data_IF_728060296766
#
_entry.id   IF_728060296766
#
_cell.length_a   1.000
_cell.length_b   1.000
_cell.length_c   1.000
_cell.angle_alpha   90.00
_cell.angle_beta   90.00
_cell.angle_gamma   90.00
#
_symmetry.space_group_name_H-M   'P 1'
#
loop_
_entity.id
_entity.type
_entity.pdbx_description
1 polymer ?
#
# COMPACT_ATOMS: atom_id res chain seq x y z
N UNK A 1 65.06 -28.12 12.78
CA UNK A 1 64.49 -26.73 13.01
C UNK A 1 63.32 -27.04 12.69
N UNK A 2 62.21 -26.80 13.88
CA UNK A 2 61.10 -27.70 13.52
C UNK A 2 60.17 -26.16 13.56
N UNK A 3 59.77 -25.50 12.51
CA UNK A 3 59.48 -24.60 12.40
C UNK A 3 57.80 -24.56 12.46
N UNK A 4 56.77 -23.93 13.44
CA UNK A 4 55.70 -23.96 13.60
C UNK A 4 55.32 -22.80 12.99
N UNK A 5 54.07 -22.83 12.42
CA UNK A 5 53.57 -21.59 11.58
C UNK A 5 51.99 -21.48 12.44
N UNK A 6 51.87 -20.34 13.29
CA UNK A 6 50.73 -20.15 13.56
C UNK A 6 49.91 -19.30 12.85
N UNK A 7 49.06 -20.00 12.61
CA UNK A 7 47.98 -19.02 11.88
C UNK A 7 46.96 -18.58 12.82
N UNK A 8 46.91 -17.62 12.51
CA UNK A 8 45.79 -16.00 13.17
C UNK A 8 44.43 -16.44 12.50
N UNK A 9 43.80 -17.18 13.24
CA UNK A 9 42.29 -16.62 12.36
C UNK A 9 41.46 -15.24 12.68
N UNK A 10 41.68 -14.19 12.40
CA UNK A 10 40.49 -13.13 12.56
C UNK A 10 39.36 -13.58 12.00
N UNK A 11 38.44 -13.89 12.93
CA UNK A 11 36.86 -13.65 13.16
C UNK A 11 36.53 -12.23 13.08
N UNK A 12 36.05 -12.05 11.68
CA UNK A 12 35.53 -10.62 11.55
C UNK A 12 33.89 -11.06 11.83
N UNK A 13 33.44 -10.63 13.02
CA UNK A 13 32.07 -9.96 13.49
C UNK A 13 31.39 -9.45 12.54
N UNK A 14 30.49 -9.81 11.45
CA UNK A 14 29.40 -9.01 11.00
C UNK A 14 28.23 -8.44 12.31
N UNK A 15 28.55 -7.73 12.50
CA UNK A 15 26.98 -6.68 13.23
C UNK A 15 26.08 -7.50 12.27
N UNK A 16 25.06 -7.71 12.36
CA UNK A 16 23.99 -7.95 11.89
C UNK A 16 22.97 -6.82 12.60
N UNK A 17 23.01 -5.53 11.76
CA UNK A 17 21.96 -4.76 12.27
C UNK A 17 20.78 -5.20 11.70
N UNK A 18 20.02 -6.18 12.71
CA UNK A 18 18.23 -6.22 12.12
C UNK A 18 17.93 -4.73 12.44
N UNK A 19 17.20 -4.21 11.40
CA UNK A 19 16.28 -3.15 11.49
C UNK A 19 15.41 -3.33 12.28
N UNK A 20 15.43 -2.41 13.60
CA UNK A 20 14.63 -3.31 14.65
C UNK A 20 13.62 -1.83 14.72
N UNK A 21 12.18 -2.34 13.86
CA UNK A 21 10.90 -1.21 13.47
C UNK A 21 10.34 -1.25 15.48
N UNK A 22 9.83 -0.32 15.37
CA UNK A 22 8.55 0.34 17.00
C UNK A 22 7.13 0.63 16.13
N UNK A 23 6.07 -0.09 16.63
CA UNK A 23 5.16 -0.14 15.95
C UNK A 23 4.98 1.49 16.73
N UNK A 24 4.13 2.38 15.47
CA UNK A 24 3.59 3.11 16.57
C UNK A 24 2.13 3.47 16.03
N UNK A 25 1.33 2.79 15.12
CA UNK A 25 0.32 2.82 15.37
C UNK A 25 -0.17 1.33 14.56
N UNK A 26 -1.63 1.14 14.55
CA UNK A 26 -1.83 -0.10 14.13
C UNK A 26 -3.60 0.00 14.06
N UNK A 27 -4.56 -0.98 13.24
CA UNK A 27 -6.16 -0.76 13.74
C UNK A 27 -5.67 -2.79 13.19
N UNK A 28 -6.05 -3.63 14.59
CA UNK A 28 -6.44 -4.85 14.21
C UNK A 28 -7.85 -5.47 13.50
N UNK A 29 -8.74 -4.07 13.40
CA UNK A 29 -10.01 -4.27 13.27
C UNK A 29 -10.88 -5.50 14.43
N UNK A 30 -10.30 -4.95 16.08
CA UNK A 30 -11.21 -6.27 16.71
C UNK A 30 -12.37 -6.03 17.36
N UNK A 31 -12.67 -4.68 16.77
CA UNK A 31 -13.91 -3.80 16.82
C UNK A 31 -15.39 -4.49 16.47
N UNK A 32 -16.74 -4.19 16.58
CA UNK A 32 -17.26 -4.62 16.25
C UNK A 32 -18.17 -4.00 14.79
N UNK A 33 -17.69 -2.43 15.10
CA UNK A 33 -17.59 -1.60 13.63
C UNK A 33 -16.34 -0.92 13.36
N UNK A 34 -16.01 -0.07 12.35
CA UNK A 34 -15.09 0.63 11.62
C UNK A 34 -15.00 1.92 12.30
N UNK A 35 -13.05 1.88 13.21
CA UNK A 35 -12.85 3.00 14.14
C UNK A 35 -13.26 4.13 13.32
N UNK A 36 -13.85 4.86 13.33
CA UNK A 36 -14.18 6.23 12.41
C UNK A 36 -13.27 7.31 13.10
N UNK A 37 -13.05 7.29 14.26
CA UNK A 37 -11.40 7.97 14.53
C UNK A 37 -10.02 7.85 13.85
N UNK A 38 -9.62 6.63 13.09
CA UNK A 38 -8.94 6.36 12.31
C UNK A 38 -9.10 6.46 10.93
N UNK A 39 -10.87 5.83 10.47
CA UNK A 39 -11.16 5.76 8.93
C UNK A 39 -12.31 6.70 8.87
N UNK A 40 -12.03 6.94 7.73
CA UNK A 40 -13.33 8.15 6.77
C UNK A 40 -13.59 7.43 5.56
N UNK A 41 -15.45 7.28 5.26
CA UNK A 41 -15.98 6.42 4.23
C UNK A 41 -15.82 7.25 3.21
N UNK A 42 -15.46 7.06 1.81
CA UNK A 42 -15.58 7.46 0.46
C UNK A 42 -16.76 7.10 -0.03
N UNK A 43 -17.67 8.12 -0.28
CA UNK A 43 -18.84 7.63 -0.89
C UNK A 43 -19.28 8.25 -2.23
N UNK A 44 -19.82 7.15 -3.28
CA UNK A 44 -20.34 7.80 -4.61
C UNK A 44 -19.35 7.38 -5.64
N UNK A 45 -19.36 7.72 -6.85
CA UNK A 45 -18.48 7.69 -7.87
C UNK A 45 -17.31 8.68 -8.40
N UNK A 46 -16.88 9.79 -7.08
CA UNK A 46 -15.93 10.41 -7.99
C UNK A 46 -15.80 11.45 -8.65
N UNK A 47 -15.48 11.94 -8.81
CA UNK A 47 -14.82 12.37 -10.36
C UNK A 47 -14.98 11.56 -11.30
N UNK A 48 -15.40 11.56 -12.70
CA UNK A 48 -15.04 10.80 -13.83
C UNK A 48 -14.89 9.32 -13.23
N UNK A 49 -15.36 8.51 -12.58
CA UNK A 49 -15.32 6.98 -11.34
C UNK A 49 -13.59 7.43 -11.38
N UNK A 50 -13.75 7.72 -10.75
CA UNK A 50 -12.44 8.42 -9.27
C UNK A 50 -11.26 8.52 -10.58
N UNK A 51 -11.37 9.25 -11.50
CA UNK A 51 -10.55 9.29 -12.68
C UNK A 51 -10.11 7.97 -13.28
N UNK A 52 -10.73 7.03 -12.92
CA UNK A 52 -10.29 5.64 -13.91
C UNK A 52 -11.27 5.40 -14.30
N UNK A 53 -11.81 6.18 -14.89
CA UNK A 53 -13.77 5.29 -15.60
C UNK A 53 -14.15 4.64 -14.69
N UNK A 54 -13.93 4.30 -13.07
CA UNK A 54 -14.65 2.86 -12.30
C UNK A 54 -16.12 2.99 -12.39
N UNK A 55 -16.42 1.92 -11.94
CA UNK A 55 -17.85 1.52 -12.39
C UNK A 55 -18.65 1.69 -11.05
N UNK A 56 -18.18 1.09 -10.19
CA UNK A 56 -19.22 0.92 -8.46
C UNK A 56 -19.21 2.28 -8.11
N UNK A 57 -20.46 2.48 -7.33
CA UNK A 57 -20.62 3.53 -5.91
C UNK A 57 -19.63 3.00 -4.79
N UNK A 58 -18.97 3.66 -4.65
CA UNK A 58 -18.36 3.46 -3.01
C UNK A 58 -19.74 3.65 -2.02
N UNK A 59 -20.17 2.74 -1.20
CA UNK A 59 -21.04 2.89 -0.12
C UNK A 59 -20.28 2.90 1.50
N UNK A 60 -21.12 3.38 2.28
CA UNK A 60 -20.78 3.39 4.18
C UNK A 60 -21.76 1.74 4.67
N UNK A 61 -22.28 1.59 3.82
CA UNK A 61 -22.92 0.30 4.32
C UNK A 61 -22.49 -0.55 4.66
N UNK A 62 -23.40 -1.71 5.33
CA UNK A 62 -22.80 -2.83 5.99
C UNK A 62 -22.66 -4.25 5.34
N UNK A 63 -23.18 -4.02 3.86
CA UNK A 63 -23.32 -4.88 2.37
C UNK A 63 -21.77 -4.21 1.78
N UNK A 64 -21.27 -3.40 1.93
CA UNK A 64 -19.70 -3.32 1.05
C UNK A 64 -18.83 -3.20 2.53
N UNK A 65 -19.11 -2.79 3.32
CA UNK A 65 -18.23 -3.02 4.59
C UNK A 65 -18.58 -3.01 5.70
N UNK A 66 -17.75 -4.35 6.66
CA UNK A 66 -17.78 -4.74 7.84
C UNK A 66 -16.49 -5.15 8.22
N UNK A 67 -16.99 -5.59 9.73
CA UNK A 67 -15.90 -5.91 10.54
C UNK A 67 -16.55 -7.42 11.03
N UNK A 68 -15.48 -8.52 10.41
CA UNK A 68 -15.77 -9.83 10.85
C UNK A 68 -14.22 -10.76 11.04
N UNK A 69 -15.08 -11.43 12.50
CA UNK A 69 -13.93 -12.32 13.06
C UNK A 69 -12.67 -11.79 12.64
N UNK A 70 -12.87 -10.49 13.60
CA UNK A 70 -11.62 -9.35 13.59
C UNK A 70 -10.13 -9.43 12.28
N UNK A 71 -11.55 -8.92 11.07
CA UNK A 71 -11.11 -8.85 9.78
C UNK A 71 -11.82 -7.51 9.21
N UNK A 72 -11.25 -6.49 9.27
CA UNK A 72 -12.04 -5.71 7.77
C UNK A 72 -12.33 -6.32 6.46
N UNK A 73 -13.60 -6.65 6.31
CA UNK A 73 -14.19 -7.15 4.83
C UNK A 73 -14.73 -5.89 4.08
N UNK A 74 -13.90 -5.40 3.04
CA UNK A 74 -14.71 -4.99 1.63
C UNK A 74 -14.87 -5.50 0.44
N UNK A 75 -16.73 -5.39 0.33
CA UNK A 75 -17.40 -6.50 -0.26
C UNK A 75 -17.64 -5.93 -1.70
N UNK A 76 -17.20 -5.95 -3.16
CA UNK A 76 -18.10 -5.43 -3.92
C UNK A 76 -18.96 -6.63 -4.25
N UNK A 77 -20.14 -5.75 -4.62
CA UNK A 77 -21.65 -6.45 -5.29
C UNK A 77 -21.78 -6.03 -6.32
N UNK A 78 -22.81 -6.75 -7.49
CA UNK A 78 -22.93 -6.43 -8.25
C UNK A 78 -24.64 -5.63 -8.22
N UNK A 79 -24.81 -4.86 -7.63
CA UNK A 79 -26.33 -4.30 -7.80
C UNK A 79 -26.78 -3.01 -8.29
N UNK A 80 -27.96 -2.71 -8.24
CA UNK A 80 -28.56 -1.15 -8.87
C UNK A 80 -28.13 -0.23 -7.58
N UNK A 81 -27.63 0.93 -7.52
CA UNK A 81 -27.67 1.54 -6.00
C UNK A 81 -27.00 3.28 -6.88
N UNK A 82 -27.14 4.38 -6.69
CA UNK A 82 -26.84 5.61 -7.25
C UNK A 82 -26.51 6.06 -8.66
N UNK A 83 -27.08 4.83 -9.52
CA UNK A 83 -27.52 5.35 -11.30
C UNK A 83 -25.93 4.32 -11.51
N UNK A 84 -25.34 3.10 -10.48
CA UNK A 84 -24.29 2.41 -10.83
C UNK A 84 -24.97 0.99 -10.93
N UNK A 85 -24.22 -0.01 -11.82
CA UNK A 85 -24.60 -1.36 -11.51
C UNK A 85 -23.61 -2.71 -10.57
N UNK A 86 -22.66 -1.75 -9.79
CA UNK A 86 -21.98 -2.60 -9.01
C UNK A 86 -21.86 -1.39 -7.42
N UNK A 87 -21.56 -1.66 -6.58
CA UNK A 87 -21.38 -0.99 -5.01
C UNK A 87 -20.11 -1.60 -4.73
N UNK A 88 -19.38 -1.12 -3.70
CA UNK A 88 -17.80 -1.18 -2.98
C UNK A 88 -17.67 0.01 -1.83
N UNK A 89 -16.57 -0.57 -1.26
CA UNK A 89 -16.18 0.67 -0.03
C UNK A 89 -14.97 1.02 -0.63
N UNK A 90 -14.82 2.26 -0.23
CA UNK A 90 -13.31 2.95 0.06
C UNK A 90 -13.08 3.27 1.44
N UNK A 91 -12.48 3.18 1.91
CA UNK A 91 -11.81 3.87 3.27
C UNK A 91 -10.32 4.85 3.04
N UNK A 92 -10.69 6.15 4.00
CA UNK A 92 -8.85 6.33 4.32
C UNK A 92 -8.71 7.04 5.56
N UNK A 93 -7.46 7.31 5.98
CA UNK A 93 -7.05 8.19 7.07
C UNK A 93 -6.63 9.47 7.21
N UNK A 94 -7.10 9.82 5.60
CA UNK A 94 -6.77 11.43 5.64
C UNK A 94 -7.27 12.49 6.76
N UNK A 95 -6.57 13.22 7.28
CA UNK A 95 -7.11 14.28 8.22
C UNK A 95 -6.96 13.31 9.81
N UNK A 96 -6.54 12.21 9.81
CA UNK A 96 -6.87 11.35 11.10
C UNK A 96 -5.82 10.83 11.12
N UNK A 97 -5.30 10.11 10.46
CA UNK A 97 -3.65 9.31 10.66
C UNK A 97 -3.03 9.80 9.22
N UNK A 98 -1.51 10.31 9.47
CA UNK A 98 -0.25 10.41 8.44
C UNK A 98 0.44 9.75 8.94
N UNK A 99 1.52 9.21 7.94
CA UNK A 99 2.91 8.47 8.29
C UNK A 99 3.82 9.28 7.06
N UNK A 100 4.97 9.59 8.10
CA UNK A 100 6.48 10.11 7.12
C UNK A 100 6.67 8.86 7.62
N UNK A 101 7.77 8.20 6.56
CA UNK A 101 8.51 6.95 6.26
C UNK A 101 8.25 6.24 7.70
N UNK A 102 9.01 4.64 7.48
CA UNK A 102 9.08 3.34 8.21
C UNK A 102 8.43 2.07 7.01
N UNK A 103 8.05 1.24 8.23
CA UNK A 103 7.11 0.58 7.44
C UNK A 103 5.75 0.07 7.77
N UNK A 104 5.08 0.22 6.04
CA UNK A 104 3.68 0.16 6.10
C UNK A 104 3.33 -1.00 5.48
N UNK A 105 2.49 -1.97 6.19
CA UNK A 105 2.07 -3.21 5.95
C UNK A 105 0.41 -3.56 6.25
N UNK A 106 -0.17 -4.48 5.18
CA UNK A 106 -1.17 -5.03 5.87
C UNK A 106 -1.19 -6.43 5.36
N UNK A 107 -1.93 -7.18 6.18
CA UNK A 107 -2.49 -8.57 6.26
C UNK A 107 -3.41 -8.47 4.96
N UNK A 108 -3.83 -8.96 4.00
CA UNK A 108 -4.78 -9.24 3.35
C UNK A 108 -5.03 -10.17 2.19
N UNK A 109 -6.18 -11.21 1.84
CA UNK A 109 -6.38 -11.82 1.39
C UNK A 109 -7.37 -11.29 0.12
N UNK A 110 -7.27 -11.36 -1.00
CA UNK A 110 -8.11 -10.65 -2.18
C UNK A 110 -9.10 -11.82 -2.94
N UNK A 111 -10.06 -10.47 -3.59
CA UNK A 111 -10.83 -11.33 -4.38
C UNK A 111 -10.25 -11.86 -6.32
N UNK A 112 -10.75 -12.85 -6.57
CA UNK A 112 -10.21 -13.16 -8.13
C UNK A 112 -11.82 -12.79 -8.69
N UNK A 113 -11.31 -12.02 -9.77
CA UNK A 113 -12.84 -11.89 -11.15
C UNK A 113 -12.52 -10.97 -11.96
N UNK A 114 -12.92 -11.16 -13.45
CA UNK A 114 -12.65 -10.12 -13.95
C UNK A 114 -13.26 -8.76 -13.48
N UNK A 115 -12.72 -7.36 -13.71
CA UNK A 115 -13.00 -6.13 -13.44
C UNK A 115 -12.86 -6.10 -11.77
N UNK A 116 -11.92 -6.90 -11.70
CA UNK A 116 -11.53 -6.94 -9.59
C UNK A 116 -10.64 -5.78 -9.75
N UNK A 117 -10.38 -5.11 -8.92
CA UNK A 117 -9.34 -4.25 -8.86
C UNK A 117 -9.36 -3.43 -7.05
N UNK A 118 -8.94 -4.51 -6.00
CA UNK A 118 -8.49 -4.15 -5.08
C UNK A 118 -7.12 -3.52 -4.90
N UNK A 119 -6.92 -2.50 -3.92
CA UNK A 119 -5.87 -1.65 -3.71
C UNK A 119 -6.00 -1.48 -2.15
N UNK A 120 -4.25 -1.18 -1.91
CA UNK A 120 -3.76 -0.69 -0.73
C UNK A 120 -2.37 0.13 -1.14
N UNK A 121 -2.80 1.36 -0.28
CA UNK A 121 -2.14 2.57 -1.42
C UNK A 121 -2.61 3.94 -0.64
N UNK A 122 -1.32 4.20 -0.91
CA UNK A 122 -0.79 5.59 0.24
C UNK A 122 -1.12 7.53 -0.64
N UNK A 123 -2.05 8.23 -0.45
CA UNK A 123 -1.89 9.65 -1.07
C UNK A 123 -0.78 10.71 0.24
N UNK A 124 -0.29 11.55 -0.68
CA UNK A 124 0.19 12.70 0.28
C UNK A 124 -0.70 13.17 0.69
N UNK A 125 -0.59 14.22 2.20
CA UNK A 125 -1.98 14.73 2.86
C UNK A 125 -1.97 16.59 2.21
N UNK A 126 -0.90 16.64 1.42
CA UNK A 126 -0.94 18.40 0.34
C UNK A 126 -1.96 17.91 -0.50
N UNK A 127 -2.58 16.93 -0.62
CA UNK A 127 -3.61 16.57 -1.63
C UNK A 127 -4.64 17.42 -2.04
N UNK A 128 -4.89 17.98 -1.19
CA UNK A 128 -6.25 19.23 -1.09
C UNK A 128 -5.77 20.69 -1.25
N UNK A 129 -4.23 20.86 -1.73
CA UNK A 129 -3.89 21.88 -2.35
C UNK A 129 -2.71 21.60 -3.35
N UNK A 130 -2.36 20.62 -3.63
CA UNK A 130 -1.56 20.69 -4.50
C UNK A 130 -1.73 19.79 -5.77
N UNK A 131 -2.82 19.19 -5.60
CA UNK A 131 -3.29 18.02 -6.49
C UNK A 131 -3.07 16.51 -7.18
N UNK A 132 -3.60 15.90 -7.45
CA UNK A 132 -2.61 14.93 -7.81
C UNK A 132 -2.16 15.17 -9.39
N UNK A 133 -1.32 14.48 -9.90
CA UNK A 133 0.35 13.63 -9.29
C UNK A 133 0.90 14.52 -8.03
N UNK A 134 0.94 16.12 -7.78
CA UNK A 134 1.69 16.80 -7.49
C UNK A 134 1.69 16.35 -5.88
N UNK A 135 1.12 15.70 -5.25
CA UNK A 135 1.01 15.33 -3.90
C UNK A 135 1.54 13.74 -3.55
N UNK A 136 2.27 13.47 -4.72
CA UNK A 136 2.68 11.72 -4.99
C UNK A 136 2.10 10.50 -4.39
N UNK A 137 1.81 9.48 -4.58
CA UNK A 137 0.99 8.44 -4.74
C UNK A 137 1.61 6.65 -4.55
N UNK A 138 1.98 6.48 -3.20
CA UNK A 138 2.35 5.00 -3.26
C UNK A 138 1.58 4.22 -2.95
N UNK A 139 1.40 3.05 -4.32
CA UNK A 139 0.46 1.85 -4.17
C UNK A 139 1.11 0.43 -3.66
N UNK A 140 0.83 0.23 -2.45
CA UNK A 140 1.42 -1.00 -1.61
C UNK A 140 1.31 -2.25 -2.60
N UNK A 141 -0.01 -2.12 -2.68
CA UNK A 141 -0.75 -3.25 -3.62
C UNK A 141 -1.54 -2.88 -4.21
N UNK A 142 -1.58 -3.31 -5.63
CA UNK A 142 -2.49 -3.57 -6.55
C UNK A 142 -2.85 -4.87 -6.88
N UNK A 143 -3.91 -5.21 -7.39
CA UNK A 143 -4.35 -6.65 -7.83
C UNK A 143 -5.10 -6.18 -9.19
N UNK A 144 -4.98 -6.97 -10.39
CA UNK A 144 -6.24 -6.71 -11.40
C UNK A 144 -6.50 -7.86 -11.87
N UNK A 145 -8.06 -8.20 -12.02
CA UNK A 145 -8.49 -9.47 -12.48
C UNK A 145 -8.67 -10.75 -11.87
N UNK A 146 -8.02 -12.03 -13.27
CA UNK A 146 -7.62 -13.16 -12.25
C UNK A 146 -6.42 -12.91 -12.83
N UNK A 147 -5.40 -12.16 -12.68
CA UNK A 147 -3.74 -11.93 -12.53
C UNK A 147 -3.09 -12.82 -11.34
N UNK A 148 -2.09 -13.36 -11.55
CA UNK A 148 -1.18 -14.04 -10.55
C UNK A 148 -0.20 -13.69 -9.91
N UNK A 149 0.03 -11.86 -9.93
CA UNK A 149 0.74 -11.22 -9.35
C UNK A 149 0.22 -10.08 -9.15
N UNK A 150 1.00 -9.37 -8.24
CA UNK A 150 0.39 -7.65 -7.72
C UNK A 150 1.55 -7.11 -7.99
N UNK A 151 1.13 -5.74 -8.23
CA UNK A 151 1.65 -4.79 -8.41
C UNK A 151 2.42 -3.94 -7.18
N UNK A 152 3.16 -3.06 -6.87
CA UNK A 152 3.78 -1.83 -6.71
C UNK A 152 4.24 -0.75 -7.05
N UNK A 153 3.54 0.05 -7.20
CA UNK A 153 3.75 1.52 -8.08
C UNK A 153 3.56 2.72 -7.76
N UNK A 154 4.63 3.33 -7.99
CA UNK A 154 4.77 5.58 -7.18
C UNK A 154 3.98 6.09 -8.31
N UNK A 155 3.25 7.13 -7.99
CA UNK A 155 2.87 8.43 -8.96
C UNK A 155 3.41 9.53 -8.54
N UNK A 156 3.92 10.09 -9.43
CA UNK A 156 4.37 11.77 -9.02
C UNK A 156 4.53 12.66 -10.16
N UNK A 157 4.80 13.49 -10.23
CA UNK A 157 4.75 14.86 -10.75
C UNK A 157 6.74 15.08 -11.59
N UNK A 158 6.49 14.69 -12.88
CA UNK A 158 7.61 15.65 -13.35
C UNK A 158 7.09 16.14 -15.01
N UNK A 159 6.83 17.06 -14.59
CA UNK A 159 6.14 18.24 -15.81
C UNK A 159 5.45 17.34 -16.68
N UNK A 160 4.37 16.90 -16.08
CA UNK A 160 3.61 15.50 -16.38
C UNK A 160 3.38 14.29 -15.07
N UNK A 161 2.77 13.52 -15.33
CA UNK A 161 2.37 12.48 -14.84
C UNK A 161 3.31 11.27 -14.91
N UNK A 162 4.12 10.52 -13.99
CA UNK A 162 5.18 9.26 -13.70
C UNK A 162 4.72 8.47 -12.95
N UNK A 163 4.61 7.46 -13.75
CA UNK A 163 4.23 5.84 -12.79
C UNK A 163 5.72 5.03 -12.88
N UNK A 164 6.00 4.58 -11.93
CA UNK A 164 7.39 3.95 -11.71
C UNK A 164 7.21 2.37 -10.87
N UNK A 165 7.17 1.41 -11.20
CA UNK A 165 6.53 -0.08 -10.45
C UNK A 165 7.02 -1.34 -10.83
N UNK A 166 6.56 -1.96 -9.86
CA UNK A 166 7.44 -3.54 -10.11
C UNK A 166 6.52 -4.53 -9.85
N UNK A 167 6.42 -5.66 -10.02
CA UNK A 167 5.17 -6.84 -9.77
C UNK A 167 6.08 -7.96 -8.84
N UNK A 168 5.63 -8.82 -8.44
CA UNK A 168 5.82 -10.39 -8.44
C UNK A 168 4.66 -11.32 -8.00
N UNK A 169 4.62 -12.44 -8.68
CA UNK A 169 3.78 -13.25 -8.67
C UNK A 169 3.30 -13.66 -6.64
N UNK A 170 2.52 -13.76 -6.69
CA UNK A 170 1.37 -14.61 -5.68
C UNK A 170 0.70 -15.03 -5.60
N UNK A 171 -0.18 -16.18 -5.00
CA UNK A 171 -1.46 -16.39 -4.95
C UNK A 171 -2.59 -15.47 -3.81
N UNK A 172 -2.94 -14.41 -4.75
CA UNK A 172 -3.61 -13.44 -3.83
C UNK A 172 -4.80 -14.10 -3.22
N UNK A 173 -5.34 -15.41 -3.19
CA UNK A 173 -6.63 -16.04 -2.73
C UNK A 173 -6.06 -16.15 -1.18
N UNK A 174 -4.85 -16.42 -0.70
CA UNK A 174 -4.08 -16.82 0.16
C UNK A 174 -3.82 -15.40 1.42
N UNK A 175 -3.58 -15.09 2.33
CA UNK A 175 -3.07 -14.46 2.93
C UNK A 175 -1.69 -14.20 3.11
N UNK A 176 -1.61 -12.50 2.20
CA UNK A 176 -0.22 -12.24 2.71
C UNK A 176 -0.10 -11.10 2.93
N UNK A 177 1.50 -10.79 3.45
CA UNK A 177 1.99 -9.57 4.13
C UNK A 177 2.34 -8.35 2.85
N UNK A 178 1.39 -7.72 2.92
CA UNK A 178 2.01 -6.73 1.30
C UNK A 178 2.71 -5.17 2.49
N UNK A 179 3.86 -4.87 1.82
CA UNK A 179 4.40 -3.75 2.99
C UNK A 179 5.30 -3.17 1.82
N UNK A 180 5.49 -1.69 2.50
CA UNK A 180 6.34 -0.87 2.52
C UNK A 180 7.59 -0.68 3.11
N UNK A 181 9.12 -0.56 3.00
CA UNK A 181 9.55 0.16 3.85
C UNK A 181 9.92 1.51 3.23
N UNK A 182 9.83 2.19 3.90
CA UNK A 182 10.08 4.10 3.02
C UNK A 182 10.69 5.00 4.16
N UNK A 183 12.31 5.57 3.54
CA UNK A 183 12.97 6.27 4.10
C UNK A 183 13.06 7.56 3.59
N UNK A 184 13.65 8.39 3.47
CA UNK A 184 14.60 9.25 3.07
C UNK A 184 15.33 9.47 1.59
N UNK A 185 15.84 7.76 1.45
CA UNK A 185 16.27 7.89 0.06
C UNK A 185 16.00 6.69 -0.76
N UNK A 186 15.00 5.62 -0.46
CA UNK A 186 14.53 4.79 -1.11
C UNK A 186 12.75 4.23 -0.59
N UNK A 187 12.19 3.88 -1.30
CA UNK A 187 10.90 3.55 -0.97
C UNK A 187 11.35 1.58 -1.53
N UNK A 188 10.79 0.64 -1.04
CA UNK A 188 10.90 -0.69 -1.19
C UNK A 188 9.86 -1.70 -0.83
N UNK A 189 9.20 -2.86 -1.35
CA UNK A 189 8.17 -3.37 -2.21
C UNK A 189 8.27 -4.42 -1.53
N UNK A 190 7.42 -5.08 -0.79
CA UNK A 190 8.01 -6.47 -0.34
C UNK A 190 6.15 -7.02 -0.18
N UNK A 191 6.48 -8.49 -1.01
CA UNK A 191 5.24 -9.50 -0.30
C UNK A 191 5.80 -10.67 0.58
N UNK A 192 5.14 -10.65 1.64
CA UNK A 192 5.67 -11.69 2.69
C UNK A 192 7.38 -11.26 3.25
N UNK A 193 7.84 -10.21 3.25
CA UNK A 193 9.06 -9.73 3.88
C UNK A 193 10.18 -10.46 2.48
N UNK A 194 9.43 -10.64 1.24
CA UNK A 194 10.24 -10.43 -0.28
C UNK A 194 10.35 -9.69 -0.83
N UNK A 195 11.78 -8.42 -0.46
CA UNK A 195 11.45 -7.71 -2.15
C UNK A 195 11.71 -7.82 -3.25
N UNK A 196 10.80 -7.35 -3.84
CA UNK A 196 10.76 -7.46 -5.57
C UNK A 196 10.60 -6.21 -6.30
N UNK A 197 10.67 -5.06 -5.61
CA UNK A 197 10.86 -3.82 -6.33
C UNK A 197 11.56 -2.64 -5.44
N UNK A 198 12.21 -1.62 -6.15
CA UNK A 198 12.78 -0.58 -5.51
C UNK A 198 13.04 0.81 -6.40
N UNK A 199 12.86 2.12 -5.64
CA UNK A 199 12.70 3.37 -6.20
C UNK A 199 13.66 4.24 -5.03
N UNK A 200 15.10 4.68 -5.62
CA UNK A 200 15.62 5.60 -4.88
C UNK A 200 14.61 6.88 -5.17
N UNK A 201 14.62 7.55 -3.98
CA UNK A 201 14.46 8.82 -3.92
C UNK A 201 15.04 9.85 -3.05
N UNK A 202 16.58 9.42 -3.27
CA UNK A 202 16.83 10.28 -2.36
C UNK A 202 17.82 11.57 -3.13
N UNK A 203 17.12 12.47 -2.06
CA UNK A 203 17.89 14.13 -2.86
C UNK A 203 16.66 14.38 -3.97
N UNK A 204 15.63 14.15 -4.44
CA UNK A 204 14.55 14.16 -4.87
C UNK A 204 15.11 13.73 -6.23
N UNK A 205 15.89 12.70 -6.38
CA UNK A 205 16.42 12.37 -7.86
C UNK A 205 15.01 11.93 -8.96
N UNK A 206 15.42 11.95 -10.15
CA UNK A 206 14.31 11.87 -11.06
C UNK A 206 13.01 12.86 -10.64
N UNK A 207 12.74 14.05 -9.76
CA UNK A 207 11.56 14.71 -9.38
C UNK A 207 10.76 14.23 -8.55
N UNK A 208 11.43 13.42 -6.98
CA UNK A 208 10.77 12.41 -6.92
C UNK A 208 10.72 12.85 -5.06
N UNK A 209 10.14 14.13 -5.33
CA UNK A 209 10.34 15.25 -3.95
C UNK A 209 8.93 14.98 -3.33
N UNK A 210 7.73 14.75 -4.21
CA UNK A 210 6.79 14.64 -3.28
C UNK A 210 7.29 13.28 -2.23
N UNK A 211 7.91 12.34 -2.30
CA UNK A 211 7.89 11.15 -1.01
C UNK A 211 8.67 11.11 0.12
N UNK A 212 8.98 12.93 0.19
CA UNK A 212 9.72 13.39 1.26
C UNK A 212 9.34 14.30 2.05
N UNK A 213 7.94 14.27 2.41
CA UNK A 213 6.79 15.10 3.10
C UNK A 213 6.32 13.96 3.96
#
# INVERSE_FOLDING_TARGET
MNKILIVILLTIYYQINAQTWKLIWSDEFDSQSINTSNWTFETGTGTNGWGNNELQYYTSRTENVTIENGMLVITARQESHGGKNYTSARIKTQGKKSFRFGKIEARMKLPIGQGSWPAFWMLGDNITFVGWPKCGEIDIMEHVNNENKVYGTLHWDNNGHVSKGGSTFCDVTQFHIYSIEWNESIIQFFVDGQLYYYQSIANGINSTDEFQN
#
